data_IF_726557647247
#
_entry.id   IF_726557647247
#
_cell.length_a   1.000
_cell.length_b   1.000
_cell.length_c   1.000
_cell.angle_alpha   90.00
_cell.angle_beta   90.00
_cell.angle_gamma   90.00
#
_symmetry.space_group_name_H-M   'P 1'
#
loop_
_entity.id
_entity.type
_entity.pdbx_description
1 polymer ?
#
# COMPACT_ATOMS: atom_id res chain seq x y z
N UNK A 1 -10.32 -9.89 -5.36
CA UNK A 1 -9.42 -9.38 -4.95
C UNK A 1 -9.25 -8.13 -5.26
N UNK A 2 -9.41 -7.60 -6.64
CA UNK A 2 -9.57 -6.03 -6.62
C UNK A 2 -10.87 -5.76 -6.15
N UNK A 3 -11.50 -6.04 -5.93
CA UNK A 3 -13.25 -5.67 -4.84
C UNK A 3 -12.31 -5.15 -3.48
N UNK A 4 -11.32 -5.37 -2.53
CA UNK A 4 -11.38 -5.70 -1.50
C UNK A 4 -9.93 -4.08 -1.58
N UNK A 5 -9.37 -3.71 -2.51
CA UNK A 5 -8.61 -2.92 -2.43
C UNK A 5 -9.58 -1.49 -3.11
N UNK A 6 -10.43 -1.60 -4.05
CA UNK A 6 -11.33 -0.94 -4.10
C UNK A 6 -12.54 -0.54 -2.52
N UNK A 7 -12.72 -1.19 -2.19
CA UNK A 7 -13.65 -1.25 -0.93
C UNK A 7 -12.78 -0.37 0.20
N UNK A 8 -11.79 -0.68 0.55
CA UNK A 8 -10.70 -0.38 1.10
C UNK A 8 -10.45 1.32 0.73
N UNK A 9 -9.84 1.88 -0.58
CA UNK A 9 -9.80 3.00 -1.14
C UNK A 9 -10.88 3.81 -1.03
N UNK A 10 -12.31 3.42 -1.15
CA UNK A 10 -13.85 3.97 -1.29
C UNK A 10 -14.41 4.19 0.13
N UNK A 11 -13.75 3.48 1.47
CA UNK A 11 -13.92 3.83 2.76
C UNK A 11 -13.05 4.76 2.84
N UNK A 12 -11.71 5.14 2.30
CA UNK A 12 -11.08 5.85 2.86
C UNK A 12 -11.70 7.14 1.95
N UNK A 13 -12.22 6.73 1.23
CA UNK A 13 -13.09 8.43 0.46
C UNK A 13 -14.33 8.69 0.95
N UNK A 14 -14.78 7.63 1.41
CA UNK A 14 -16.25 8.05 2.07
C UNK A 14 -15.98 8.44 3.68
N UNK A 15 -15.33 8.20 4.43
CA UNK A 15 -13.93 8.90 5.45
C UNK A 15 -13.90 10.27 5.76
N UNK A 16 -14.17 11.32 4.18
CA UNK A 16 -14.54 12.26 4.27
C UNK A 16 -15.62 13.28 4.49
N UNK A 17 -16.97 12.39 4.34
CA UNK A 17 -18.17 12.91 4.15
C UNK A 17 -18.90 12.56 5.99
N UNK A 18 -18.69 11.93 7.04
CA UNK A 18 -19.35 12.01 8.30
C UNK A 18 -18.65 12.08 9.68
N UNK A 19 -19.43 12.91 10.24
CA UNK A 19 -18.80 13.08 11.58
C UNK A 19 -18.10 12.38 12.17
N UNK A 20 -16.49 13.07 12.60
CA UNK A 20 -15.43 12.93 13.18
C UNK A 20 -15.23 13.48 14.52
N UNK A 21 -14.75 12.82 15.19
CA UNK A 21 -14.13 13.05 16.49
C UNK A 21 -12.37 13.43 15.88
N UNK A 22 -12.06 14.58 15.60
CA UNK A 22 -10.38 14.82 15.17
C UNK A 22 -10.16 15.27 17.10
N UNK A 23 -8.64 14.63 16.99
CA UNK A 23 -7.88 15.31 18.20
C UNK A 23 -6.44 15.38 17.95
N UNK A 24 -6.06 16.49 17.79
CA UNK A 24 -4.36 16.56 18.32
C UNK A 24 -3.78 15.54 19.39
N UNK A 25 -3.03 14.68 18.85
CA UNK A 25 -1.90 14.21 20.47
C UNK A 25 -1.17 14.77 20.88
N UNK A 26 -0.80 14.56 22.28
CA UNK A 26 0.56 15.17 22.52
C UNK A 26 2.06 14.74 21.48
N UNK A 27 1.66 13.85 20.77
CA UNK A 27 3.03 13.51 19.43
C UNK A 27 2.76 14.53 18.95
N UNK A 28 2.19 15.34 18.30
CA UNK A 28 1.87 16.45 17.35
C UNK A 28 1.08 15.49 16.43
N UNK A 29 0.58 14.39 16.36
CA UNK A 29 -0.29 13.54 15.53
C UNK A 29 -1.26 14.60 15.28
N UNK A 30 -2.17 14.04 14.23
CA UNK A 30 -3.77 14.24 14.46
C UNK A 30 -4.34 13.07 14.15
N UNK A 31 -5.48 12.75 15.07
CA UNK A 31 -6.12 11.34 15.03
C UNK A 31 -7.55 11.62 15.05
N UNK A 32 -7.91 10.69 13.48
CA UNK A 32 -9.31 10.60 13.25
C UNK A 32 -10.10 9.48 13.70
N UNK A 33 -11.06 9.05 14.58
CA UNK A 33 -11.85 8.08 14.41
C UNK A 33 -13.52 8.01 14.34
N UNK A 34 -13.40 6.91 13.66
CA UNK A 34 -15.58 6.40 12.84
C UNK A 34 -15.62 5.43 12.75
N UNK A 35 -16.20 4.49 13.37
CA UNK A 35 -17.22 3.43 13.37
C UNK A 35 -16.21 1.92 13.33
N UNK A 36 -15.05 2.27 14.32
CA UNK A 36 -14.20 1.28 14.87
C UNK A 36 -12.50 1.55 13.64
N UNK A 37 -12.97 2.71 12.85
CA UNK A 37 -11.53 2.72 11.91
C UNK A 37 -10.88 4.05 13.11
N UNK A 38 -9.33 3.62 13.10
CA UNK A 38 -8.85 4.84 13.32
C UNK A 38 -7.64 5.55 12.27
N UNK A 39 -7.77 6.65 12.13
CA UNK A 39 -6.87 7.00 11.45
C UNK A 39 -5.38 8.08 12.00
N UNK A 40 -4.28 8.08 11.89
CA UNK A 40 -3.36 9.13 12.73
C UNK A 40 -2.50 9.30 11.15
N UNK A 41 -2.47 11.00 11.31
CA UNK A 41 -1.63 11.56 10.43
C UNK A 41 -0.38 12.15 11.21
N UNK A 42 0.98 11.67 10.64
CA UNK A 42 1.86 12.78 10.95
C UNK A 42 2.62 13.03 9.53
N UNK A 43 2.58 14.47 10.06
CA UNK A 43 3.96 15.41 8.76
C UNK A 43 5.01 15.57 9.74
N UNK A 44 5.95 15.32 8.71
CA UNK A 44 7.54 15.68 8.99
C UNK A 44 7.92 17.04 8.43
N UNK A 45 9.03 17.83 9.22
CA UNK A 45 9.60 18.88 8.49
C UNK A 45 10.32 18.50 7.01
N UNK A 46 10.97 17.81 7.09
CA UNK A 46 11.26 17.22 5.33
C UNK A 46 10.61 17.65 4.41
N UNK A 47 9.00 17.40 4.49
CA UNK A 47 7.75 17.61 3.69
C UNK A 47 7.18 16.10 3.58
N UNK A 48 7.50 14.81 4.38
CA UNK A 48 6.79 13.83 4.52
C UNK A 48 5.98 13.62 5.05
N UNK A 49 4.93 13.10 4.88
CA UNK A 49 3.77 12.71 5.41
C UNK A 49 3.53 11.08 5.76
N UNK A 50 3.34 11.02 6.86
CA UNK A 50 2.82 9.23 7.44
C UNK A 50 1.36 9.35 7.98
N UNK A 51 0.26 8.43 6.91
CA UNK A 51 -1.05 7.99 7.53
C UNK A 51 -1.05 6.78 7.83
N UNK A 52 -1.65 6.28 9.33
CA UNK A 52 -2.02 5.13 9.78
C UNK A 52 -3.33 4.80 9.56
N UNK A 53 -3.77 4.12 9.11
CA UNK A 53 -5.18 3.18 9.06
C UNK A 53 -5.26 1.90 9.67
N UNK A 54 -6.35 1.79 10.77
CA UNK A 54 -6.48 0.99 11.54
C UNK A 54 -7.97 0.67 11.72
N UNK A 55 -8.22 -0.80 10.69
CA UNK A 55 -9.72 -0.83 10.72
C UNK A 55 -9.62 -2.35 11.88
N UNK A 56 -10.48 -1.99 13.23
CA UNK A 56 -10.69 -3.02 13.85
C UNK A 56 -12.28 -3.47 13.39
N UNK A 57 -12.59 -4.73 13.06
CA UNK A 57 -13.69 -5.21 12.74
C UNK A 57 -13.97 -6.02 14.43
N UNK A 58 -15.65 -5.13 15.03
CA UNK A 58 -16.26 -5.43 16.17
C UNK A 58 -16.69 -6.31 15.50
N UNK A 59 -17.21 -7.27 14.60
CA UNK A 59 -18.32 -8.20 13.84
C UNK A 59 -17.14 -9.43 14.27
N UNK A 60 -16.06 -9.40 13.96
CA UNK A 60 -15.18 -10.61 13.80
C UNK A 60 -14.01 -10.49 14.62
N UNK A 61 -14.42 -10.80 15.88
CA UNK A 61 -13.25 -11.04 17.28
C UNK A 61 -11.37 -10.82 16.79
N UNK A 62 -10.91 -11.04 15.36
CA UNK A 62 -10.02 -11.29 15.50
C UNK A 62 -9.38 -10.88 13.73
N UNK A 63 -9.82 -9.95 12.99
CA UNK A 63 -9.01 -9.22 12.07
C UNK A 63 -8.90 -7.73 12.09
N UNK A 64 -7.58 -7.38 12.44
CA UNK A 64 -7.08 -6.01 12.79
C UNK A 64 -6.40 -5.56 11.19
N UNK A 65 -7.05 -5.17 10.44
CA UNK A 65 -6.16 -4.18 8.82
C UNK A 65 -5.60 -3.23 9.82
N UNK A 66 -4.26 -3.13 9.28
CA UNK A 66 -3.84 -2.01 9.88
C UNK A 66 -2.83 -1.23 7.84
N UNK A 67 -3.04 -0.43 7.60
CA UNK A 67 -2.57 0.02 6.08
C UNK A 67 -1.72 1.06 6.56
N UNK A 68 -0.43 1.48 6.48
CA UNK A 68 0.48 2.19 6.86
C UNK A 68 0.80 2.42 5.46
N UNK A 69 0.69 4.00 4.97
CA UNK A 69 0.85 4.86 4.14
C UNK A 69 1.76 5.55 4.29
N UNK A 70 2.74 6.39 3.67
CA UNK A 70 4.57 7.16 3.93
C UNK A 70 3.90 7.95 2.76
N UNK A 71 3.68 9.25 2.61
CA UNK A 71 3.74 10.44 1.08
C UNK A 71 5.17 10.86 1.17
N UNK A 72 5.79 10.49 0.38
CA UNK A 72 7.61 11.30 0.08
C UNK A 72 7.38 12.87 -0.22
N UNK A 73 7.84 13.62 0.12
CA UNK A 73 8.20 14.89 -0.72
C UNK A 73 8.36 15.02 -2.02
N UNK A 74 8.99 14.24 -2.72
CA UNK A 74 9.20 14.24 -3.97
C UNK A 74 7.34 13.48 -5.20
N UNK A 75 6.73 13.32 -4.44
CA UNK A 75 5.66 12.91 -4.44
C UNK A 75 5.41 10.84 -4.85
N UNK A 76 6.27 10.74 -4.57
CA UNK A 76 6.42 8.91 -4.33
C UNK A 76 5.67 8.50 -3.09
N UNK A 77 5.03 7.31 -2.57
CA UNK A 77 4.77 6.52 -2.04
C UNK A 77 4.65 5.53 -2.01
N UNK A 78 4.74 4.72 -0.43
CA UNK A 78 4.15 3.96 0.09
C UNK A 78 3.22 3.11 0.92
N UNK A 79 2.51 1.89 0.89
CA UNK A 79 1.39 1.26 1.35
C UNK A 79 2.15 0.03 1.82
N UNK A 80 2.04 0.00 3.12
CA UNK A 80 2.31 -1.42 3.30
C UNK A 80 0.46 -2.05 4.36
N UNK A 81 0.26 -3.19 3.92
CA UNK A 81 -0.83 -3.63 4.40
C UNK A 81 -0.91 -4.93 5.50
N UNK A 82 -0.67 -4.81 6.51
CA UNK A 82 -0.24 -5.62 7.86
C UNK A 82 -1.92 -6.19 7.90
N UNK A 83 -1.66 -7.60 7.89
CA UNK A 83 -2.69 -8.46 9.06
C UNK A 83 -2.50 -9.31 10.22
N UNK A 84 -3.05 -8.84 11.31
CA UNK A 84 -2.75 -10.23 12.78
C UNK A 84 -3.38 -11.65 11.99
N UNK A 85 -4.04 -12.08 11.12
CA UNK A 85 -4.27 -13.11 10.50
C UNK A 85 -3.03 -13.82 10.13
N UNK A 86 -3.10 -15.30 10.89
CA UNK A 86 -1.90 -16.01 10.61
C UNK A 86 -2.31 -16.81 9.57
N UNK A 87 -0.88 -16.48 8.20
CA UNK A 87 -1.30 -16.86 6.62
C UNK A 87 -1.76 -15.72 5.67
N UNK A 88 -1.41 -14.41 6.01
CA UNK A 88 -1.54 -13.44 5.46
C UNK A 88 0.09 -12.35 5.49
N UNK A 89 0.53 -12.21 4.30
CA UNK A 89 1.71 -11.77 4.34
C UNK A 89 1.44 -10.27 4.17
N UNK A 90 2.38 -9.83 5.00
CA UNK A 90 2.43 -8.24 4.51
C UNK A 90 2.48 -7.87 2.88
N UNK A 91 1.73 -7.17 2.30
CA UNK A 91 1.76 -6.69 1.44
C UNK A 91 1.91 -5.31 0.89
N UNK A 92 3.34 -5.01 0.29
CA UNK A 92 3.67 -3.84 0.69
C UNK A 92 3.20 -2.74 -1.23
N UNK A 93 3.14 -1.85 -1.29
CA UNK A 93 2.88 -1.02 -2.55
C UNK A 93 3.41 0.13 -2.51
N UNK A 94 3.86 0.22 -3.41
CA UNK A 94 4.99 1.43 -4.26
C UNK A 94 4.58 2.14 -5.65
N UNK A 95 4.73 3.75 -5.27
CA UNK A 95 4.07 4.23 -6.34
C UNK A 95 5.77 5.08 -6.64
N UNK A 96 6.07 4.68 -7.77
CA UNK A 96 6.98 6.10 -8.19
C UNK A 96 6.64 6.79 -8.81
N UNK A 97 6.59 8.36 -8.45
CA UNK A 97 6.20 9.19 -8.74
C UNK A 97 6.45 9.94 -10.62
N UNK A 98 7.94 9.79 -9.97
CA UNK A 98 8.31 10.59 -11.57
C UNK A 98 8.54 9.89 -12.82
N UNK A 99 8.57 8.23 -12.80
CA UNK A 99 8.36 7.60 -13.71
C UNK A 99 6.87 6.90 -13.50
N UNK A 100 6.00 7.36 -12.95
CA UNK A 100 5.06 6.54 -12.96
C UNK A 100 4.98 5.28 -12.75
N UNK A 101 5.53 4.56 -12.31
CA UNK A 101 5.49 3.18 -12.05
C UNK A 101 4.71 2.58 -10.59
N UNK A 102 4.05 1.93 -10.94
CA UNK A 102 3.22 1.35 -9.72
C UNK A 102 4.05 -0.06 -9.93
N UNK A 103 4.46 -0.33 -8.04
CA UNK A 103 5.28 -1.49 -7.47
C UNK A 103 4.68 -2.05 -6.46
N UNK A 104 4.12 -3.73 -6.83
CA UNK A 104 3.64 -4.44 -5.77
C UNK A 104 4.67 -5.52 -5.17
N UNK A 105 4.94 -5.57 -4.07
CA UNK A 105 5.83 -6.50 -3.16
C UNK A 105 5.07 -7.56 -2.35
N UNK A 106 5.16 -8.51 -2.56
CA UNK A 106 4.50 -9.56 -2.14
C UNK A 106 5.18 -10.75 -1.67
N UNK A 107 5.76 -11.22 -0.36
CA UNK A 107 6.80 -12.02 0.02
C UNK A 107 8.14 -11.43 -0.79
N UNK A 108 8.73 -12.46 -1.15
CA UNK A 108 9.83 -12.56 -2.92
C UNK A 108 9.65 -12.40 -3.63
N UNK A 109 8.44 -11.92 -4.39
CA UNK A 109 7.43 -11.72 -5.66
C UNK A 109 7.96 -10.21 -5.58
N UNK A 110 8.00 -9.29 -7.10
CA UNK A 110 7.48 -8.40 -6.89
C UNK A 110 6.23 -8.23 -8.17
N UNK A 111 5.80 -6.79 -8.94
CA UNK A 111 5.41 -6.59 -10.05
C UNK A 111 5.29 -5.41 -10.01
N UNK A 112 6.19 -4.61 -11.36
CA UNK A 112 5.93 -3.56 -11.47
C UNK A 112 5.21 -3.30 -13.18
N UNK A 113 4.49 -2.16 -13.02
CA UNK A 113 3.75 -1.78 -14.04
C UNK A 113 3.81 -0.14 -14.78
N UNK A 114 4.10 -0.22 -15.60
CA UNK A 114 4.37 0.79 -16.24
C UNK A 114 3.47 1.81 -17.12
N UNK A 115 3.82 2.98 -17.26
CA UNK A 115 2.65 3.93 -18.31
C UNK A 115 2.57 3.54 -19.71
N UNK A 116 3.76 2.79 -20.01
CA UNK A 116 3.95 2.37 -21.55
C UNK A 116 2.42 0.96 -21.46
N UNK A 117 2.23 0.22 -20.33
CA UNK A 117 1.85 -0.42 -20.35
C UNK A 117 2.06 -1.92 -20.15
N UNK A 118 3.64 -1.91 -20.27
CA UNK A 118 4.21 -2.91 -20.00
C UNK A 118 4.52 -3.39 -18.07
N UNK A 119 4.62 -4.90 -17.98
CA UNK A 119 4.63 -5.13 -16.80
C UNK A 119 5.52 -6.52 -16.46
N UNK A 120 6.45 -5.70 -15.63
CA UNK A 120 7.65 -6.85 -14.87
C UNK A 120 7.51 -7.70 -13.69
N UNK A 121 7.48 -8.83 -14.06
CA UNK A 121 7.33 -9.75 -12.64
C UNK A 121 8.95 -10.38 -12.31
N UNK A 122 9.14 -10.34 -11.09
CA UNK A 122 10.25 -11.02 -10.56
C UNK A 122 9.43 -12.24 -9.71
N UNK A 123 9.85 -13.23 -9.55
CA UNK A 123 9.53 -14.44 -8.60
C UNK A 123 10.51 -14.69 -7.58
N UNK A 124 10.12 -15.41 -6.85
CA UNK A 124 11.18 -15.81 -5.35
C UNK A 124 12.46 -15.90 -5.69
N UNK A 125 12.63 -16.43 -6.85
CA UNK A 125 14.31 -17.13 -7.81
C UNK A 125 14.87 -16.38 -8.67
N UNK A 126 14.45 -15.25 -8.08
CA UNK A 126 15.04 -13.96 -9.32
C UNK A 126 14.62 -13.74 -11.05
N UNK A 127 13.51 -14.77 -11.45
CA UNK A 127 13.33 -15.09 -13.22
C UNK A 127 12.40 -13.94 -13.15
N UNK A 128 13.12 -12.70 -13.79
CA UNK A 128 12.34 -11.93 -14.48
C UNK A 128 11.39 -11.97 -15.48
N UNK A 129 10.17 -11.67 -15.92
CA UNK A 129 9.40 -11.99 -16.90
C UNK A 129 8.36 -10.51 -17.32
N UNK A 130 8.94 -9.99 -18.45
CA UNK A 130 8.42 -8.63 -19.05
C UNK A 130 7.47 -9.32 -19.74
N UNK A 131 5.71 -8.72 -19.58
CA UNK A 131 4.75 -8.62 -20.97
C UNK A 131 4.82 -7.45 -20.96
N UNK A 132 4.95 -6.89 -22.49
CA UNK A 132 5.13 -6.25 -23.38
C UNK A 132 3.37 -5.77 -23.55
N UNK A 133 2.93 -4.62 -23.97
CA UNK A 133 1.50 -3.96 -24.37
C UNK A 133 0.70 -5.00 -25.48
N UNK A 134 1.42 -5.55 -26.49
CA UNK A 134 1.52 -6.44 -27.48
C UNK A 134 0.97 -7.62 -26.96
N UNK A 135 1.10 -8.19 -25.50
CA UNK A 135 1.09 -9.45 -25.46
C UNK A 135 2.50 -10.27 -25.33
N UNK A 136 2.93 -9.61 -26.18
CA UNK A 136 4.15 -10.59 -26.06
C UNK A 136 5.00 -10.96 -24.77
N UNK A 137 5.46 -12.13 -24.10
CA UNK A 137 6.21 -12.14 -23.23
C UNK A 137 8.25 -12.37 -23.37
N UNK A 138 8.49 -11.69 -22.51
CA UNK A 138 9.86 -11.95 -22.59
C UNK A 138 10.76 -12.45 -21.07
N UNK A 139 10.96 -13.95 -21.03
CA UNK A 139 11.24 -14.44 -19.68
C UNK A 139 12.67 -14.61 -19.56
N UNK A 140 13.58 -13.91 -18.88
CA UNK A 140 15.11 -13.90 -18.09
C UNK A 140 15.75 -14.53 -16.58
N UNK A 141 15.87 -15.24 -16.70
CA UNK A 141 16.95 -15.97 -15.49
C UNK A 141 17.51 -14.71 -15.03
N UNK A 142 17.40 -13.83 -14.02
CA UNK A 142 18.31 -13.11 -13.05
C UNK A 142 19.47 -13.98 -12.88
N UNK A 143 20.42 -13.77 -12.92
CA UNK A 143 21.87 -14.50 -12.45
C UNK A 143 21.90 -13.74 -10.93
N UNK A 144 21.85 -15.00 -9.96
CA UNK A 144 21.94 -14.59 -8.70
C UNK A 144 23.34 -14.13 -8.56
N UNK A 145 24.11 -12.84 -8.56
CA UNK A 145 25.16 -12.68 -8.20
C UNK A 145 25.50 -12.83 -6.94
N UNK A 146 25.92 -13.72 -6.70
CA UNK A 146 26.06 -14.27 -4.97
C UNK A 146 26.85 -13.02 -4.33
#
# INVERSE_FOLDING_TARGET
MLQRLEWVHEQQTDVWKHGFSDSMLASGKLRRIYQGITLDLQAYPDGNVKRTAAITDTRYHHTNYIAKTLYFANGDWTCTLSSCQKGINDETFYYYSEERVWHEQKGDNALYKYPDGREERIDAQGTVTVTHPSGDVRVSLGVLQQ
#
